data_IF_326270908882
#
_entry.id   IF_326270908882
#
_cell.length_a   1.000
_cell.length_b   1.000
_cell.length_c   1.000
_cell.angle_alpha   90.00
_cell.angle_beta   90.00
_cell.angle_gamma   90.00
#
_symmetry.space_group_name_H-M   'P 1'
#
loop_
_entity.id
_entity.type
_entity.pdbx_description
1 polymer ?
#
# COMPACT_ATOMS: atom_id res chain seq x y z
N UNK A 1 7.71 14.84 -11.16
CA UNK A 1 7.37 13.99 -12.82
C UNK A 1 7.54 15.44 -13.73
N UNK A 2 7.47 16.58 -12.70
CA UNK A 2 7.52 17.93 -13.58
C UNK A 2 9.19 18.00 -14.13
N UNK A 3 10.30 17.14 -14.30
CA UNK A 3 11.66 17.48 -14.70
C UNK A 3 11.28 16.47 -15.68
N UNK A 4 10.68 15.50 -16.05
CA UNK A 4 10.72 14.24 -17.35
C UNK A 4 9.82 15.10 -18.46
N UNK A 5 8.63 16.00 -17.83
CA UNK A 5 7.73 17.33 -18.29
C UNK A 5 8.25 18.21 -19.04
N UNK A 6 9.01 18.68 -18.69
CA UNK A 6 10.22 19.60 -19.00
C UNK A 6 11.61 19.26 -20.05
N UNK A 7 11.90 17.70 -19.94
CA UNK A 7 12.95 17.04 -20.43
C UNK A 7 12.36 17.32 -22.03
N UNK A 8 10.93 16.26 -22.17
CA UNK A 8 9.84 16.31 -23.44
C UNK A 8 9.71 17.49 -23.97
N UNK A 9 9.26 18.59 -23.15
CA UNK A 9 9.24 20.08 -24.14
C UNK A 9 10.59 20.48 -24.41
N UNK A 10 12.00 20.78 -23.95
CA UNK A 10 13.36 21.07 -24.64
C UNK A 10 13.38 19.76 -25.73
N UNK A 11 13.29 18.64 -25.79
CA UNK A 11 13.55 17.75 -26.64
C UNK A 11 12.48 18.45 -28.13
N UNK A 12 11.27 18.41 -27.73
CA UNK A 12 9.92 19.03 -28.92
C UNK A 12 10.84 20.55 -29.21
N UNK A 13 11.37 21.17 -28.41
CA UNK A 13 11.68 22.64 -29.37
C UNK A 13 13.18 22.14 -29.71
N UNK A 14 13.75 21.24 -29.71
CA UNK A 14 14.97 20.89 -30.06
C UNK A 14 14.53 20.40 -31.59
N UNK A 15 13.62 19.50 -32.04
CA UNK A 15 13.23 19.38 -33.01
C UNK A 15 12.85 19.98 -33.88
N UNK A 16 12.11 21.13 -33.49
CA UNK A 16 11.59 22.20 -34.12
C UNK A 16 12.66 22.89 -34.63
N UNK A 17 13.72 23.36 -33.62
CA UNK A 17 15.06 23.87 -34.05
C UNK A 17 15.57 23.41 -35.26
N UNK A 18 15.59 21.64 -34.86
CA UNK A 18 16.42 21.02 -36.50
C UNK A 18 15.83 21.12 -37.43
N UNK A 19 14.32 21.17 -37.35
CA UNK A 19 13.58 20.99 -38.42
C UNK A 19 13.52 21.63 -39.24
N UNK A 20 13.85 23.78 -38.95
CA UNK A 20 13.96 24.56 -39.41
C UNK A 20 15.39 24.64 -39.93
N UNK A 21 16.31 24.13 -39.33
CA UNK A 21 17.73 24.41 -39.85
C UNK A 21 17.80 23.39 -41.02
N UNK A 22 16.79 22.18 -41.31
CA UNK A 22 16.73 21.26 -42.38
C UNK A 22 17.89 20.32 -41.66
N UNK A 23 18.14 20.40 -41.04
CA UNK A 23 18.96 19.39 -40.11
C UNK A 23 18.12 17.78 -39.50
N UNK A 24 18.28 16.60 -40.83
CA UNK A 24 17.55 16.00 -40.76
C UNK A 24 17.36 15.00 -39.81
N UNK A 25 19.33 14.62 -40.07
CA UNK A 25 20.10 13.62 -39.01
C UNK A 25 19.35 13.82 -37.34
N UNK A 26 19.94 15.16 -36.78
CA UNK A 26 19.36 15.67 -35.85
C UNK A 26 17.98 15.33 -35.26
N UNK A 27 17.02 15.95 -36.42
CA UNK A 27 15.63 15.64 -36.23
C UNK A 27 15.15 14.07 -35.89
N UNK A 28 15.89 13.58 -37.15
CA UNK A 28 15.53 11.82 -36.59
C UNK A 28 15.93 11.45 -35.49
N UNK A 29 17.34 11.57 -35.10
CA UNK A 29 18.02 11.09 -33.57
C UNK A 29 16.78 11.93 -32.27
N UNK A 30 15.82 13.15 -32.89
CA UNK A 30 15.40 13.62 -31.51
C UNK A 30 14.00 13.01 -31.38
N UNK A 31 13.52 12.40 -32.58
CA UNK A 31 12.13 11.43 -32.57
C UNK A 31 12.33 10.25 -31.67
N UNK A 32 13.39 9.42 -31.73
CA UNK A 32 14.01 8.64 -31.02
C UNK A 32 13.57 8.88 -29.84
N UNK A 33 14.45 9.70 -29.60
CA UNK A 33 14.86 10.34 -28.15
C UNK A 33 13.43 10.11 -27.27
N UNK A 34 12.76 11.24 -27.85
CA UNK A 34 11.33 11.47 -27.65
C UNK A 34 10.14 10.19 -27.53
N UNK A 35 10.35 9.49 -28.46
CA UNK A 35 9.33 8.13 -28.43
C UNK A 35 10.32 7.11 -26.66
N UNK A 36 11.21 7.10 -26.78
CA UNK A 36 12.09 6.60 -25.32
C UNK A 36 11.92 7.25 -23.84
N UNK A 37 11.73 8.45 -24.28
CA UNK A 37 11.43 9.51 -23.27
C UNK A 37 9.85 9.15 -22.54
N UNK A 38 9.02 9.48 -23.71
CA UNK A 38 7.80 8.39 -23.46
C UNK A 38 7.00 7.29 -22.78
N UNK A 39 8.15 6.17 -23.07
CA UNK A 39 7.92 5.17 -23.05
C UNK A 39 8.41 5.02 -21.15
N UNK A 40 9.44 5.30 -21.35
CA UNK A 40 10.47 5.36 -19.68
C UNK A 40 9.37 6.04 -18.93
N UNK A 41 8.38 7.23 -19.08
CA UNK A 41 7.65 8.11 -18.69
C UNK A 41 6.62 7.02 -18.16
N UNK A 42 6.11 6.64 -18.73
CA UNK A 42 5.13 5.32 -18.81
C UNK A 42 5.13 4.28 -17.61
N UNK A 43 6.23 3.90 -17.90
CA UNK A 43 7.11 2.72 -17.00
C UNK A 43 7.29 3.72 -15.75
N UNK A 44 8.00 4.58 -15.53
CA UNK A 44 8.01 5.28 -14.56
C UNK A 44 6.70 5.57 -13.13
N UNK A 45 5.49 5.83 -14.03
CA UNK A 45 4.38 5.92 -13.50
C UNK A 45 4.01 4.63 -13.33
N UNK A 46 3.74 3.48 -14.17
CA UNK A 46 3.62 2.28 -13.38
C UNK A 46 4.15 1.55 -12.44
N UNK A 47 5.31 1.97 -12.50
CA UNK A 47 6.54 1.67 -10.96
C UNK A 47 5.59 2.40 -9.62
N UNK A 48 5.96 3.66 -9.63
CA UNK A 48 5.04 4.60 -8.94
C UNK A 48 4.13 3.87 -7.96
N UNK A 49 3.02 3.78 -9.16
CA UNK A 49 1.81 3.25 -8.76
C UNK A 49 1.98 1.80 -8.36
N UNK A 50 2.78 0.91 -8.42
CA UNK A 50 2.76 -0.52 -7.94
C UNK A 50 3.68 0.09 -6.34
N UNK A 51 4.68 0.63 -6.43
CA UNK A 51 5.19 1.09 -5.38
C UNK A 51 4.24 1.67 -4.02
N UNK A 52 3.18 2.36 -4.43
CA UNK A 52 2.13 3.31 -3.91
C UNK A 52 1.21 2.02 -3.18
N UNK A 53 1.14 1.22 -4.26
CA UNK A 53 0.52 0.07 -4.10
C UNK A 53 0.69 -1.08 -2.77
N UNK A 54 2.53 -1.48 -3.06
CA UNK A 54 3.41 -2.00 -1.87
C UNK A 54 3.54 -1.62 -1.00
N UNK A 55 3.71 -0.07 -0.86
CA UNK A 55 3.32 0.51 0.92
C UNK A 55 2.16 0.45 1.45
N UNK A 56 1.16 0.43 0.46
CA UNK A 56 -0.26 0.38 1.16
C UNK A 56 -0.44 -1.09 1.67
N UNK A 57 0.54 -1.85 1.09
CA UNK A 57 -0.24 -3.69 1.85
C UNK A 57 1.23 -3.36 2.96
N UNK A 58 1.91 -3.14 2.75
CA UNK A 58 3.04 -3.35 4.15
C UNK A 58 3.09 -2.28 5.16
N UNK A 59 2.17 -1.08 5.07
CA UNK A 59 1.87 -0.32 6.04
C UNK A 59 0.32 -1.26 6.92
N UNK A 60 -0.09 -2.18 6.18
CA UNK A 60 -1.38 -2.92 6.74
C UNK A 60 -0.59 -4.30 7.60
N UNK A 61 0.26 -4.86 6.88
CA UNK A 61 0.96 -5.82 7.86
C UNK A 61 2.05 -5.43 8.92
N UNK A 62 2.70 -4.15 8.91
CA UNK A 62 3.32 -4.00 9.85
C UNK A 62 2.20 -3.28 10.87
N UNK A 63 1.27 -2.48 10.41
CA UNK A 63 -0.20 -2.85 11.72
C UNK A 63 -0.12 -3.92 12.51
N UNK A 64 -0.31 -4.63 11.78
CA UNK A 64 -1.16 -6.30 13.04
C UNK A 64 0.07 -6.77 13.82
N UNK A 65 -0.05 -6.73 15.28
CA UNK A 65 0.86 -7.27 16.10
C UNK A 65 -0.35 -8.37 16.71
N UNK A 66 0.87 -9.69 17.00
CA UNK A 66 0.61 -10.65 17.77
C UNK A 66 0.73 -9.87 19.54
N UNK A 67 -0.38 -10.47 20.58
CA UNK A 67 0.07 -9.95 22.07
C UNK A 67 0.18 -11.35 22.53
N UNK A 68 0.99 -11.42 23.45
CA UNK A 68 1.07 -12.40 24.10
C UNK A 68 0.24 -13.16 24.94
N UNK A 69 -1.03 -12.44 24.78
CA UNK A 69 -2.17 -12.73 24.98
C UNK A 69 -2.57 -14.03 24.15
N UNK A 70 -1.94 -13.97 23.20
CA UNK A 70 -2.51 -14.86 21.67
C UNK A 70 -3.69 -14.28 20.93
N UNK A 71 -3.47 -12.69 20.60
CA UNK A 71 -4.64 -12.37 19.86
C UNK A 71 -3.89 -11.24 19.31
N UNK A 72 -4.52 -10.85 17.70
CA UNK A 72 -3.91 -9.68 17.16
C UNK A 72 -4.54 -8.47 17.51
N UNK A 73 -3.74 -7.11 17.63
CA UNK A 73 -4.42 -6.07 17.62
C UNK A 73 -3.64 -5.19 16.39
N UNK A 74 -4.81 -4.31 16.04
CA UNK A 74 -4.14 -3.35 15.26
C UNK A 74 -3.31 -2.14 16.00
N UNK A 75 -1.60 -1.77 15.87
CA UNK A 75 -1.31 -0.68 16.42
C UNK A 75 -1.81 1.34 16.08
N UNK A 76 -2.42 0.92 14.98
CA UNK A 76 -3.29 1.71 14.29
C UNK A 76 -4.47 2.42 15.37
N UNK A 77 -5.21 1.32 15.88
CA UNK A 77 -6.14 1.18 16.75
C UNK A 77 -5.93 1.40 17.87
N UNK A 78 -4.76 0.78 18.51
CA UNK A 78 -4.98 1.47 19.66
C UNK A 78 -3.83 2.60 20.21
N UNK A 79 -3.17 2.94 19.13
CA UNK A 79 -2.91 4.40 19.05
C UNK A 79 -4.22 5.57 19.10
N UNK A 80 -5.08 5.34 18.66
CA UNK A 80 -6.55 5.60 18.37
C UNK A 80 -7.22 5.71 20.10
N UNK A 81 -7.06 4.99 20.80
CA UNK A 81 -7.64 4.51 21.76
C UNK A 81 -8.71 3.42 22.01
N UNK A 82 -8.83 2.96 20.30
CA UNK A 82 -9.72 1.18 20.36
C UNK A 82 -8.73 0.41 21.22
N UNK A 83 -9.65 -0.49 21.42
CA UNK A 83 -9.13 -1.65 22.23
C UNK A 83 -9.97 -2.95 21.46
N UNK A 84 -9.93 -2.93 20.13
CA UNK A 84 -10.24 -4.24 19.11
C UNK A 84 -9.21 -4.98 19.53
N UNK A 85 -9.90 -6.25 19.33
CA UNK A 85 -8.78 -7.67 18.93
C UNK A 85 -9.21 -8.88 18.14
N UNK A 86 -8.22 -9.23 17.51
CA UNK A 86 -8.74 -10.40 16.16
C UNK A 86 -8.61 -11.43 16.52
N UNK A 87 -9.28 -12.49 16.10
CA UNK A 87 -8.85 -13.69 16.47
C UNK A 87 -7.45 -14.13 15.33
N UNK A 88 -6.48 -14.32 16.34
CA UNK A 88 -5.42 -15.17 15.49
C UNK A 88 -5.58 -16.23 14.55
N UNK A 89 -6.48 -17.29 15.56
CA UNK A 89 -6.76 -19.10 14.34
C UNK A 89 -7.11 -18.67 13.65
N UNK A 90 -8.36 -17.40 13.26
CA UNK A 90 -9.15 -16.87 12.19
C UNK A 90 -8.27 -16.49 11.22
N UNK A 91 -7.29 -15.32 11.42
CA UNK A 91 -5.92 -14.85 10.59
C UNK A 91 -5.13 -15.42 10.11
N UNK A 92 -4.52 -16.90 10.83
CA UNK A 92 -3.69 -17.96 10.40
C UNK A 92 -4.12 -18.69 9.37
N UNK A 93 -5.51 -19.29 9.31
CA UNK A 93 -6.36 -19.99 8.65
C UNK A 93 -6.68 -19.13 7.20
N UNK A 94 -7.17 -17.92 7.47
CA UNK A 94 -7.73 -16.97 6.20
C UNK A 94 -7.76 -16.38 5.79
N UNK A 95 -6.14 -15.66 6.28
CA UNK A 95 -5.79 -14.57 6.17
C UNK A 95 -6.64 -13.00 6.14
N UNK A 96 -7.87 -13.15 7.16
CA UNK A 96 -8.74 -12.37 7.61
C UNK A 96 -9.26 -11.64 8.74
N UNK A 97 -8.84 -10.81 9.49
CA UNK A 97 -9.02 -10.37 11.07
C UNK A 97 -10.51 -9.71 11.16
N UNK A 98 -10.81 -11.11 12.00
CA UNK A 98 -12.42 -11.37 12.57
C UNK A 98 -12.16 -10.84 14.08
N UNK A 99 -13.24 -10.03 13.93
CA UNK A 99 -12.96 -9.03 15.61
C UNK A 99 -13.85 -9.96 16.58
N UNK A 100 -13.14 -10.01 18.00
CA UNK A 100 -13.62 -10.16 19.03
C UNK A 100 -14.14 -9.92 19.59
N UNK A 101 -15.74 -10.27 20.08
CA UNK A 101 -16.91 -9.52 20.70
C UNK A 101 -16.94 -10.29 21.93
N UNK A 102 -17.69 -9.61 22.69
CA UNK A 102 -18.48 -9.96 23.80
C UNK A 102 -19.89 -10.25 23.59
N UNK A 103 -19.81 -11.53 24.30
CA UNK A 103 -21.56 -11.86 24.19
C UNK A 103 -22.02 -11.09 25.48
N UNK A 104 -23.46 -12.33 25.75
CA UNK A 104 -24.74 -12.05 26.60
C UNK A 104 -24.05 -12.02 28.27
N UNK A 105 -22.87 -12.46 28.72
CA UNK A 105 -22.24 -12.19 29.82
C UNK A 105 -21.57 -11.74 29.87
N UNK A 106 -21.09 -10.81 31.15
CA UNK A 106 -19.76 -10.20 30.92
C UNK A 106 -18.37 -10.59 31.04
N UNK A 107 -18.53 -12.14 30.90
CA UNK A 107 -17.19 -12.82 30.50
C UNK A 107 -16.91 -13.50 29.62
N UNK A 108 -18.06 -13.98 28.84
CA UNK A 108 -18.12 -14.28 27.35
C UNK A 108 -17.48 -13.58 26.28
N UNK A 109 -16.24 -14.13 25.71
CA UNK A 109 -15.91 -13.21 24.62
C UNK A 109 -15.69 -15.12 23.32
N UNK A 110 -15.98 -14.15 22.14
CA UNK A 110 -16.16 -15.29 21.08
C UNK A 110 -15.63 -14.60 19.59
N UNK A 111 -15.18 -15.01 19.21
CA UNK A 111 -14.77 -14.56 17.73
C UNK A 111 -15.99 -14.91 17.02
N UNK A 112 -16.26 -14.02 16.13
CA UNK A 112 -17.63 -13.82 15.17
C UNK A 112 -17.47 -14.72 14.42
N UNK A 113 -16.31 -14.95 13.76
CA UNK A 113 -16.26 -16.28 12.95
C UNK A 113 -16.07 -17.68 13.43
N UNK A 114 -15.14 -18.08 13.77
CA UNK A 114 -15.06 -19.39 14.22
C UNK A 114 -16.01 -19.65 15.81
N UNK A 115 -16.42 -19.10 16.14
CA UNK A 115 -17.29 -19.15 17.53
C UNK A 115 -16.43 -19.40 18.46
N UNK A 116 -15.53 -19.44 18.81
CA UNK A 116 -14.53 -20.08 19.66
C UNK A 116 -14.41 -19.27 20.69
N UNK A 117 -14.84 -19.30 22.04
CA UNK A 117 -15.02 -19.21 23.49
C UNK A 117 -13.47 -18.76 24.06
N UNK A 118 -13.36 -17.64 24.25
CA UNK A 118 -12.37 -17.15 25.56
C UNK A 118 -12.85 -16.94 26.86
N UNK A 119 -13.76 -17.82 27.34
CA UNK A 119 -13.82 -18.08 28.54
C UNK A 119 -12.92 -18.06 29.77
N UNK A 120 -12.48 -17.39 30.71
CA UNK A 120 -11.35 -16.69 31.78
C UNK A 120 -10.62 -15.79 31.49
N UNK A 121 -10.29 -15.31 30.47
CA UNK A 121 -9.49 -14.63 30.16
C UNK A 121 -9.76 -12.93 30.58
N UNK A 122 -9.12 -12.32 31.61
CA UNK A 122 -8.45 -11.45 31.76
C UNK A 122 -8.05 -10.06 31.33
N UNK A 123 -8.96 -9.13 31.00
CA UNK A 123 -8.67 -7.82 30.35
C UNK A 123 -7.03 -7.46 30.84
N UNK A 124 -6.42 -7.34 30.00
CA UNK A 124 -4.90 -6.44 30.95
C UNK A 124 -5.60 -4.87 31.27
N UNK A 125 -4.98 -5.23 32.44
CA UNK A 125 -5.00 -3.56 33.02
C UNK A 125 -3.89 -2.68 32.42
N UNK A 126 -4.17 -2.09 31.41
CA UNK A 126 -3.62 -1.00 31.21
C UNK A 126 -3.18 0.29 32.11
#
# INVERSE_FOLDING_TARGET
MIIVDEILTSVSIAMDLAKKHQDKETAEKLVEIYSSLLELKKENQELRKKIEALEKTQDNENDLELSDDGFYYKISEITAGKKLRYCAACYNNTGKLHPITQGSMRRSYFCTNCKMHYNGWQIPKL
#
